data_IF_773689205261
#
_entry.id   IF_773689205261
#
_cell.length_a   1.000
_cell.length_b   1.000
_cell.length_c   1.000
_cell.angle_alpha   90.00
_cell.angle_beta   90.00
_cell.angle_gamma   90.00
#
_symmetry.space_group_name_H-M   'P 1'
#
loop_
_entity.id
_entity.type
_entity.pdbx_description
1 polymer ?
#
# COMPACT_ATOMS: atom_id res chain seq x y z
N UNK A 1 -12.02 26.27 -3.85
CA UNK A 1 -12.06 24.45 -3.82
C UNK A 1 -12.63 24.15 -2.38
N UNK A 2 -14.49 23.55 -2.46
CA UNK A 2 -15.18 23.01 -1.53
C UNK A 2 -14.35 22.04 -0.77
N UNK A 3 -13.63 22.20 0.34
CA UNK A 3 -13.34 21.09 1.22
C UNK A 3 -13.98 20.13 1.63
N UNK A 4 -15.05 19.29 0.50
CA UNK A 4 -15.77 18.26 1.35
C UNK A 4 -14.71 17.08 1.94
N UNK A 5 -14.45 17.32 3.47
CA UNK A 5 -14.20 16.38 3.97
C UNK A 5 -15.67 15.28 4.23
N UNK A 6 -15.02 14.38 3.86
CA UNK A 6 -16.09 12.97 4.13
C UNK A 6 -16.54 12.43 5.34
N UNK A 7 -17.04 13.29 6.09
CA UNK A 7 -17.52 12.93 7.45
C UNK A 7 -17.76 11.64 8.04
N UNK A 8 -18.22 10.63 7.55
CA UNK A 8 -18.46 9.27 7.22
C UNK A 8 -17.56 8.32 6.69
N UNK A 9 -16.63 8.78 6.54
CA UNK A 9 -15.60 7.77 5.32
C UNK A 9 -14.66 6.27 5.91
N UNK A 10 -15.66 5.24 6.35
CA UNK A 10 -15.43 4.15 7.08
C UNK A 10 -14.72 3.29 5.86
N UNK A 11 -13.32 2.95 6.63
CA UNK A 11 -12.94 1.86 5.69
C UNK A 11 -13.53 0.21 6.17
N UNK A 12 -14.39 -0.20 5.44
CA UNK A 12 -14.93 -1.21 5.29
C UNK A 12 -14.21 -2.25 4.75
N UNK A 13 -13.45 -3.52 5.48
CA UNK A 13 -13.45 -4.48 4.45
C UNK A 13 -14.15 -5.60 4.55
N UNK A 14 -14.23 -6.17 3.06
CA UNK A 14 -15.17 -6.88 2.37
C UNK A 14 -15.37 -7.94 2.97
N UNK A 15 -14.60 -9.02 3.22
CA UNK A 15 -14.75 -9.77 3.70
C UNK A 15 -15.88 -10.29 4.67
N UNK A 16 -15.46 -9.58 5.92
CA UNK A 16 -16.09 -9.59 6.67
C UNK A 16 -16.99 -8.49 7.03
N UNK A 17 -16.99 -7.66 5.89
CA UNK A 17 -18.15 -6.39 6.39
C UNK A 17 -17.72 -5.40 7.79
N UNK A 18 -16.87 -5.56 8.31
CA UNK A 18 -16.36 -4.93 9.52
C UNK A 18 -15.80 -3.26 9.08
N UNK A 19 -15.93 -2.47 9.99
CA UNK A 19 -15.48 -1.27 10.06
C UNK A 19 -14.11 -1.23 10.73
N UNK A 20 -14.03 -2.07 11.69
CA UNK A 20 -13.34 -2.00 12.78
C UNK A 20 -11.53 -2.91 12.04
N UNK A 21 -10.94 -1.67 11.36
CA UNK A 21 -10.10 -1.71 10.30
C UNK A 21 -8.42 -0.62 11.32
N UNK A 22 -7.24 -1.65 10.86
CA UNK A 22 -6.45 -0.78 11.43
C UNK A 22 -5.51 -0.82 10.11
N UNK A 23 -5.03 0.82 9.57
CA UNK A 23 -4.06 1.03 8.55
C UNK A 23 -2.75 0.73 9.23
N UNK A 24 -1.91 -0.15 9.06
CA UNK A 24 -0.58 -0.21 9.65
C UNK A 24 0.58 0.41 8.40
N UNK A 25 0.30 -0.08 7.12
CA UNK A 25 1.25 0.20 5.90
C UNK A 25 1.26 1.19 5.09
N UNK A 26 1.90 1.86 4.16
CA UNK A 26 1.56 2.41 2.95
C UNK A 26 2.54 1.79 2.28
N UNK A 27 2.31 1.32 0.57
CA UNK A 27 3.17 1.04 0.36
C UNK A 27 2.87 1.98 -1.02
N UNK A 28 4.03 2.71 -1.55
CA UNK A 28 3.83 3.47 -2.96
C UNK A 28 4.85 2.79 -3.71
N UNK A 29 4.12 2.77 -4.91
CA UNK A 29 5.09 2.53 -6.33
C UNK A 29 5.22 3.48 -7.25
N UNK A 30 5.73 3.87 -8.22
CA UNK A 30 6.07 5.07 -8.89
C UNK A 30 7.34 4.64 -9.85
N UNK A 31 7.02 5.08 -11.28
CA UNK A 31 7.89 4.99 -12.31
C UNK A 31 7.74 5.78 -13.15
N UNK A 32 9.19 6.37 -14.06
CA UNK A 32 8.93 7.24 -14.77
C UNK A 32 8.78 5.78 -16.01
N UNK A 33 8.13 6.19 -17.42
CA UNK A 33 7.92 5.75 -18.96
C UNK A 33 9.78 4.98 -18.64
N UNK A 34 9.42 3.69 -19.28
CA UNK A 34 10.40 2.59 -19.31
C UNK A 34 11.33 2.40 -18.53
N UNK A 35 10.79 2.91 -16.87
CA UNK A 35 12.24 2.77 -16.13
C UNK A 35 11.34 1.54 -15.15
N UNK A 36 12.55 0.80 -14.42
CA UNK A 36 12.07 0.12 -13.24
C UNK A 36 11.02 0.93 -11.82
N UNK A 37 10.30 0.41 -11.42
CA UNK A 37 9.11 0.67 -10.59
C UNK A 37 10.38 1.05 -9.55
N UNK A 38 10.03 2.05 -8.71
CA UNK A 38 10.64 2.66 -7.35
C UNK A 38 9.54 1.82 -6.62
N UNK A 39 9.97 1.21 -5.45
CA UNK A 39 8.69 0.66 -4.43
C UNK A 39 9.45 1.10 -3.15
N UNK A 40 8.68 1.82 -2.31
CA UNK A 40 8.49 2.69 -1.15
C UNK A 40 7.22 1.65 -0.28
N UNK A 41 7.71 1.38 0.70
CA UNK A 41 6.97 0.96 2.38
C UNK A 41 7.25 1.93 3.24
N UNK A 42 6.14 2.28 3.78
CA UNK A 42 6.16 3.29 5.03
C UNK A 42 5.45 2.28 5.93
N UNK A 43 6.13 1.63 7.35
CA UNK A 43 5.09 0.99 8.47
C UNK A 43 4.76 2.23 9.00
N UNK A 44 3.88 2.98 9.50
CA UNK A 44 3.03 3.58 10.08
C UNK A 44 3.24 3.55 11.51
N UNK A 45 3.37 2.74 11.81
CA UNK A 45 2.98 2.41 13.65
C UNK A 45 4.61 2.92 13.88
N UNK A 46 5.98 2.14 13.44
CA UNK A 46 7.30 2.68 13.53
C UNK A 46 8.29 3.61 13.22
N UNK A 47 7.34 4.12 12.02
CA UNK A 47 7.89 5.05 10.98
C UNK A 47 9.35 5.07 10.24
N UNK A 48 8.95 3.68 10.11
CA UNK A 48 10.25 2.90 9.19
C UNK A 48 10.27 3.26 7.61
N UNK A 49 10.69 3.79 6.88
CA UNK A 49 10.60 3.74 5.59
C UNK A 49 11.42 2.84 4.52
N UNK A 50 11.39 2.16 4.07
CA UNK A 50 12.09 1.15 3.25
C UNK A 50 11.94 1.39 1.43
N UNK A 51 12.50 1.47 0.83
CA UNK A 51 13.28 1.67 -0.79
C UNK A 51 13.57 0.66 -1.70
N UNK A 52 13.96 1.19 -2.45
CA UNK A 52 14.60 -0.23 -3.73
C UNK A 52 14.12 -1.09 -3.86
N UNK A 53 12.70 -1.61 -3.82
CA UNK A 53 12.07 -3.01 -4.09
C UNK A 53 12.18 -4.05 -2.73
N UNK A 54 12.43 -3.50 -2.24
CA UNK A 54 12.39 -4.75 -1.03
C UNK A 54 10.83 -5.29 -0.68
N UNK A 55 9.83 -4.76 -1.05
CA UNK A 55 8.73 -5.13 -0.73
C UNK A 55 8.23 -4.82 -2.44
N UNK A 56 7.58 -5.51 -3.31
CA UNK A 56 6.31 -5.01 -4.18
C UNK A 56 5.24 -4.27 -3.23
N UNK A 57 5.03 -3.54 -3.54
CA UNK A 57 3.41 -2.72 -3.52
C UNK A 57 2.41 -3.95 -3.97
N UNK A 58 1.59 -3.90 -3.03
CA UNK A 58 0.33 -4.72 -3.86
C UNK A 58 -0.43 -4.33 -4.35
N UNK A 59 -0.87 -5.53 -5.32
CA UNK A 59 -1.48 -5.18 -6.93
C UNK A 59 -3.20 -5.57 -6.77
N UNK A 60 -4.08 -4.67 -7.00
CA UNK A 60 -5.29 -4.80 -7.52
C UNK A 60 -5.75 -5.84 -8.88
N UNK A 61 -6.51 -6.58 -8.74
CA UNK A 61 -7.06 -7.65 -9.99
C UNK A 61 -7.41 -6.59 -11.37
N UNK A 62 -7.76 -5.30 -11.19
CA UNK A 62 -8.23 -4.86 -12.49
C UNK A 62 -7.13 -4.42 -13.31
N UNK A 63 -6.36 -3.67 -12.73
CA UNK A 63 -4.89 -3.28 -13.20
C UNK A 63 -3.67 -3.81 -13.41
N UNK A 64 -3.57 -5.38 -12.81
CA UNK A 64 -2.43 -6.16 -13.12
C UNK A 64 -1.25 -5.43 -12.93
N UNK A 65 -0.16 -6.68 -13.13
CA UNK A 65 1.08 -5.81 -12.94
C UNK A 65 1.66 -4.68 -13.66
N UNK A 66 2.41 -4.53 -13.60
CA UNK A 66 3.24 -3.74 -14.44
C UNK A 66 3.84 -2.56 -15.03
N UNK A 67 2.56 -1.76 -14.65
CA UNK A 67 2.42 -0.38 -15.62
C UNK A 67 2.32 0.70 -14.84
N UNK A 68 2.06 1.26 -13.83
CA UNK A 68 1.38 2.54 -13.40
C UNK A 68 1.86 2.90 -11.94
N UNK A 69 1.56 3.83 -11.09
CA UNK A 69 1.47 4.54 -10.06
C UNK A 69 0.54 3.94 -9.21
N UNK A 70 0.95 3.65 -8.25
CA UNK A 70 -0.01 3.14 -7.10
C UNK A 70 0.13 3.55 -5.95
N UNK A 71 -0.81 3.81 -4.97
CA UNK A 71 -0.77 3.84 -3.03
C UNK A 71 -1.43 2.69 -2.78
N UNK A 72 -0.86 1.82 -1.91
CA UNK A 72 -1.73 0.79 -1.31
C UNK A 72 -2.05 0.92 0.30
N UNK A 73 -2.90 0.86 0.57
CA UNK A 73 -3.02 1.12 2.09
C UNK A 73 -3.34 -0.08 2.48
N UNK A 74 -2.11 -0.84 3.29
CA UNK A 74 -2.36 -2.36 4.35
C UNK A 74 -3.01 -2.04 5.77
N UNK A 75 -2.84 -3.03 6.25
CA UNK A 75 -3.34 -3.42 7.33
C UNK A 75 -4.14 -4.58 7.50
N UNK A 76 -4.79 -4.64 8.70
CA UNK A 76 -5.51 -5.91 9.39
C UNK A 76 -6.89 -5.74 9.82
N UNK A 77 -7.80 -6.55 9.85
CA UNK A 77 -9.31 -6.29 10.37
C UNK A 77 -9.24 -6.70 11.33
N UNK A 78 -9.71 -6.08 12.74
CA UNK A 78 -9.68 -6.65 14.20
C UNK A 78 -11.00 -7.77 14.56
N UNK A 79 -11.74 -7.96 13.97
CA UNK A 79 -13.00 -8.68 13.93
C UNK A 79 -12.19 -10.44 13.52
N UNK A 80 -12.08 -10.24 11.98
CA UNK A 80 -11.38 -11.35 11.55
C UNK A 80 -10.06 -11.64 11.47
N UNK A 81 -9.11 -11.08 11.79
CA UNK A 81 -7.74 -10.93 11.89
C UNK A 81 -6.96 -11.34 10.28
N UNK A 82 -7.95 -10.49 9.46
CA UNK A 82 -7.02 -11.08 8.35
C UNK A 82 -6.68 -9.56 7.79
N UNK A 83 -5.16 -10.07 7.00
CA UNK A 83 -4.29 -8.75 6.62
C UNK A 83 -4.91 -8.39 5.30
N UNK A 84 -4.93 -6.86 4.81
CA UNK A 84 -5.66 -6.39 3.47
C UNK A 84 -4.93 -5.48 3.12
N UNK A 85 -5.26 -4.99 1.62
CA UNK A 85 -4.27 -4.01 0.92
C UNK A 85 -5.64 -3.46 0.41
N UNK A 86 -5.99 -1.97 0.85
CA UNK A 86 -6.49 -1.13 -0.65
C UNK A 86 -5.61 -0.61 -1.33
N UNK A 87 -5.89 -0.76 -2.50
CA UNK A 87 -4.94 -0.33 -4.05
C UNK A 87 -5.57 0.72 -4.36
N UNK A 88 -5.02 2.13 -4.57
CA UNK A 88 -5.36 2.79 -5.17
C UNK A 88 -4.04 3.35 -6.55
N UNK A 89 -4.44 2.69 -8.04
CA UNK A 89 -4.09 3.19 -9.15
C UNK A 89 -4.53 4.33 -9.78
N UNK A 90 -3.53 4.76 -10.72
CA UNK A 90 -3.78 5.78 -11.72
C UNK A 90 -3.73 5.09 -12.57
N UNK A 91 -4.82 5.72 -13.77
CA UNK A 91 -5.05 5.14 -14.49
C UNK A 91 -5.61 5.75 -15.55
N UNK A 92 -4.80 6.52 -16.68
CA UNK A 92 -5.59 7.39 -17.86
C UNK A 92 -6.08 8.53 -17.24
N UNK A 93 -5.45 9.31 -16.06
CA UNK A 93 -6.20 10.48 -15.48
C UNK A 93 -7.52 10.27 -14.58
N UNK A 94 -7.31 8.65 -14.48
CA UNK A 94 -8.68 8.23 -13.21
C UNK A 94 -7.84 7.50 -12.36
N UNK A 95 -8.98 7.49 -11.15
CA UNK A 95 -8.17 6.38 -9.85
C UNK A 95 -9.35 5.52 -9.59
N UNK A 96 -8.47 4.30 -10.13
CA UNK A 96 -9.38 2.90 -9.63
C UNK A 96 -8.99 2.17 -8.32
N UNK A 97 -9.70 2.28 -7.42
CA UNK A 97 -9.48 1.90 -6.14
C UNK A 97 -10.57 0.20 -5.68
N UNK A 98 -9.11 -0.50 -5.41
CA UNK A 98 -9.79 -2.38 -5.77
C UNK A 98 -9.23 -2.73 -3.99
N UNK A 99 -9.45 -4.11 -3.65
CA UNK A 99 -8.69 -4.92 -2.71
C UNK A 99 -7.58 -5.86 -3.45
N UNK A 100 -6.15 -5.80 -2.79
CA UNK A 100 -5.60 -6.66 -3.34
C UNK A 100 -6.01 -7.86 -3.87
N UNK A 101 -5.95 -8.62 -4.36
CA UNK A 101 -5.94 -10.27 -4.68
C UNK A 101 -5.66 -10.90 -3.78
N UNK A 102 -3.93 -10.71 -2.95
CA UNK A 102 -3.39 -11.48 -1.63
C UNK A 102 -3.57 -10.72 -0.68
N UNK A 103 -3.62 -11.68 0.68
CA UNK A 103 -3.11 -10.60 1.73
C UNK A 103 -1.64 -10.28 1.92
N UNK A 104 -1.36 -8.89 2.44
CA UNK A 104 -0.07 -8.60 2.80
C UNK A 104 0.59 -9.26 3.64
N UNK A 105 2.15 -9.43 3.77
CA UNK A 105 2.59 -10.06 4.56
C UNK A 105 2.46 -9.31 5.92
N UNK A 106 3.19 -10.03 7.16
CA UNK A 106 3.75 -9.26 8.50
C UNK A 106 4.95 -8.53 8.00
N UNK A 107 4.92 -7.22 8.53
CA UNK A 107 6.18 -6.65 8.48
C UNK A 107 6.90 -6.59 9.57
N UNK A 108 8.10 -7.14 9.77
CA UNK A 108 8.97 -7.63 10.28
C UNK A 108 10.18 -6.71 10.64
N UNK A 109 9.71 -5.30 11.92
CA UNK A 109 10.90 -4.67 12.26
C UNK A 109 12.36 -4.75 12.65
N UNK A 110 12.58 -6.10 13.16
CA UNK A 110 13.59 -6.78 13.27
C UNK A 110 14.75 -6.66 11.49
N UNK A 111 14.11 -6.73 10.72
CA UNK A 111 14.82 -6.26 9.63
C UNK A 111 16.28 -5.81 9.70
N UNK A 112 17.07 -6.31 9.17
CA UNK A 112 18.31 -5.20 9.47
C UNK A 112 18.14 -4.06 8.22
N UNK A 113 17.89 -2.75 8.81
CA UNK A 113 18.30 -2.06 7.42
C UNK A 113 19.31 -1.78 6.55
N UNK A 114 18.87 -1.53 5.31
CA UNK A 114 20.47 -1.89 4.68
C UNK A 114 21.01 -0.66 4.50
N UNK A 115 21.93 -0.35 5.74
CA UNK A 115 22.93 0.61 5.91
C UNK A 115 23.47 0.51 4.32
N UNK A 116 23.13 1.74 3.75
CA UNK A 116 23.53 2.19 2.32
C UNK A 116 24.93 2.63 3.04
N UNK A 117 26.09 2.28 2.91
CA UNK A 117 27.17 2.74 2.84
C UNK A 117 27.17 3.13 1.43
N UNK A 118 27.34 4.56 1.55
CA UNK A 118 27.04 5.39 0.25
C UNK A 118 28.89 5.33 -0.03
N UNK A 119 28.94 4.51 -1.10
CA UNK A 119 30.81 4.79 -1.60
C UNK A 119 30.57 6.45 -2.71
N UNK A 120 31.19 7.31 -2.39
CA UNK A 120 31.63 8.15 -2.89
C UNK A 120 32.40 8.03 -4.17
#
# INVERSE_FOLDING_TARGET
MDGRVIGNALLIYPHCSSDVTHVEHVFVSARQEDRLANEITVNAISGRVETRNKGEAPIGSTVGHGRRQRIALGGYCDLCGTRFALVITQHKGSALVEWAEREIPLWNDEDPLDTVEDSF
#
